data_IF_363350255639
#
_entry.id   IF_363350255639
#
_cell.length_a   1.000
_cell.length_b   1.000
_cell.length_c   1.000
_cell.angle_alpha   90.00
_cell.angle_beta   90.00
_cell.angle_gamma   90.00
#
_symmetry.space_group_name_H-M   'P 1'
#
loop_
_entity.id
_entity.type
_entity.pdbx_description
1 polymer ?
#
# COMPACT_ATOMS: atom_id res chain seq x y z
N UNK A 1 -7.76 1.35 5.38
CA UNK A 1 -6.87 0.82 6.43
C UNK A 1 -5.51 0.40 5.32
N UNK A 2 -4.46 0.47 6.28
CA UNK A 2 -3.16 0.38 5.73
C UNK A 2 -2.45 -0.44 6.52
N UNK A 3 -1.28 -0.99 5.66
CA UNK A 3 -0.26 -1.93 6.06
C UNK A 3 0.91 -1.20 5.60
N UNK A 4 2.10 -0.97 6.31
CA UNK A 4 3.16 -1.10 6.02
C UNK A 4 4.24 -1.34 6.82
N UNK A 5 5.61 -1.42 6.36
CA UNK A 5 7.19 -1.60 6.82
C UNK A 5 7.77 -0.54 7.01
N UNK A 6 8.15 0.00 8.08
CA UNK A 6 9.23 0.94 8.38
C UNK A 6 10.42 0.45 9.16
N UNK A 7 11.21 0.46 8.01
CA UNK A 7 12.64 0.18 8.51
C UNK A 7 13.54 0.73 9.29
N UNK A 8 12.94 2.55 9.43
CA UNK A 8 13.91 3.21 9.70
C UNK A 8 13.06 4.21 10.60
N UNK A 9 12.03 4.48 11.27
CA UNK A 9 11.45 5.56 11.48
C UNK A 9 10.63 5.56 12.75
N UNK A 10 9.68 4.93 13.19
CA UNK A 10 8.58 5.53 13.74
C UNK A 10 9.30 5.32 15.26
N UNK A 11 10.22 4.51 15.64
CA UNK A 11 10.67 4.34 16.76
C UNK A 11 12.11 4.68 17.47
N UNK A 12 12.61 4.22 16.25
CA UNK A 12 14.29 4.17 16.44
C UNK A 12 14.94 3.93 14.97
N UNK A 13 16.34 4.64 14.97
CA UNK A 13 16.55 4.07 13.28
C UNK A 13 17.47 2.81 13.47
N UNK A 14 17.51 1.98 14.70
CA UNK A 14 18.29 1.00 14.93
C UNK A 14 16.90 -0.11 14.85
N UNK A 15 15.67 0.06 14.56
CA UNK A 15 14.40 -1.05 15.07
C UNK A 15 13.15 -0.44 13.70
N UNK A 16 13.00 -1.60 13.22
CA UNK A 16 12.04 -1.65 12.10
C UNK A 16 10.41 -2.13 12.63
N UNK A 17 9.56 -1.74 12.27
CA UNK A 17 8.05 -2.14 12.84
C UNK A 17 7.06 -2.81 11.52
N UNK A 18 6.75 -3.63 11.49
CA UNK A 18 5.35 -3.58 10.42
C UNK A 18 3.99 -2.89 11.64
N UNK A 19 3.71 -2.35 10.69
CA UNK A 19 2.34 -1.32 11.29
C UNK A 19 1.27 -1.54 10.30
N UNK A 20 -0.02 -1.79 11.03
CA UNK A 20 -1.38 -1.80 10.78
C UNK A 20 -2.13 -1.01 11.19
N UNK A 21 -2.69 0.00 10.08
CA UNK A 21 -3.40 0.80 10.99
C UNK A 21 -5.19 1.43 10.38
N UNK A 22 -6.01 1.97 10.86
CA UNK A 22 -7.01 2.23 10.17
C UNK A 22 -7.87 3.18 10.90
N UNK A 23 -8.63 3.75 10.29
CA UNK A 23 -9.28 5.16 10.35
C UNK A 23 -10.90 4.20 11.13
N UNK A 24 -10.93 4.14 12.16
CA UNK A 24 -12.61 3.86 12.82
C UNK A 24 -13.65 4.78 12.98
N UNK A 25 -14.54 4.63 12.16
CA UNK A 25 -15.73 5.18 12.84
C UNK A 25 -16.19 5.32 13.64
N UNK A 26 -17.03 6.52 14.57
CA UNK A 26 -17.29 6.44 15.64
C UNK A 26 -17.92 5.52 16.19
N UNK A 27 -18.03 4.68 17.79
CA UNK A 27 -18.13 3.74 18.01
C UNK A 27 -18.06 2.73 17.31
N UNK A 28 -17.32 2.56 16.48
CA UNK A 28 -16.83 1.31 15.50
C UNK A 28 -15.01 0.73 16.17
N UNK A 29 -14.46 1.38 17.24
CA UNK A 29 -13.17 0.92 17.33
C UNK A 29 -12.97 -0.55 18.10
N UNK A 30 -13.66 -1.16 18.40
CA UNK A 30 -13.44 -2.18 18.68
C UNK A 30 -13.33 -3.02 17.61
N UNK A 31 -14.81 -2.75 16.96
CA UNK A 31 -14.64 -4.08 15.67
C UNK A 31 -13.59 -3.47 14.82
N UNK A 32 -13.44 -2.21 14.55
CA UNK A 32 -12.32 -1.84 13.79
C UNK A 32 -11.06 -2.68 13.73
N UNK A 33 -10.63 -2.55 15.47
CA UNK A 33 -9.05 -3.54 16.15
C UNK A 33 -9.34 -5.13 15.60
N UNK A 34 -10.84 -5.49 16.14
CA UNK A 34 -10.51 -6.81 15.57
C UNK A 34 -10.26 -7.11 14.28
N UNK A 35 -10.88 -6.43 12.98
CA UNK A 35 -10.38 -6.55 12.08
C UNK A 35 -9.37 -6.38 11.60
N UNK A 36 -8.47 -5.31 11.93
CA UNK A 36 -7.17 -5.30 11.93
C UNK A 36 -6.96 -6.53 12.16
N UNK A 37 -6.46 -6.78 13.37
CA UNK A 37 -5.78 -8.14 13.58
C UNK A 37 -6.43 -9.55 13.05
N UNK A 38 -7.47 -9.57 12.94
CA UNK A 38 -7.95 -10.65 12.06
C UNK A 38 -6.87 -11.08 10.39
N UNK A 39 -7.11 -9.52 9.86
CA UNK A 39 -6.64 -9.66 8.38
C UNK A 39 -5.09 -9.60 8.56
N UNK A 40 -4.11 -9.29 9.80
CA UNK A 40 -2.60 -8.87 9.95
C UNK A 40 -2.94 -11.28 9.83
N UNK A 41 -3.21 -11.33 10.84
CA UNK A 41 -3.77 -13.22 11.27
C UNK A 41 -3.76 -13.79 9.83
N UNK A 42 -4.82 -13.56 8.90
CA UNK A 42 -4.73 -14.09 7.71
C UNK A 42 -3.61 -13.90 6.79
N UNK A 43 -2.84 -12.74 6.68
CA UNK A 43 -1.47 -12.74 5.78
C UNK A 43 -0.80 -13.27 6.40
N UNK A 44 -0.73 -13.33 7.88
CA UNK A 44 0.47 -14.43 8.51
C UNK A 44 0.43 -15.96 8.31
N UNK A 45 -1.24 -16.28 8.40
CA UNK A 45 -1.59 -17.83 7.59
C UNK A 45 -1.25 -18.20 6.35
N UNK A 46 -1.63 -17.40 5.56
CA UNK A 46 -2.27 -18.04 4.19
C UNK A 46 -1.71 -16.96 3.08
N UNK A 47 -0.66 -15.83 3.52
CA UNK A 47 0.00 -14.95 2.55
C UNK A 47 -1.23 -14.21 1.60
N UNK A 48 -0.68 -13.91 0.65
CA UNK A 48 -1.89 -13.18 0.10
C UNK A 48 -1.37 -13.79 -1.39
N UNK A 49 -2.94 -13.81 -2.07
CA UNK A 49 -3.06 -14.67 -3.28
C UNK A 49 -2.64 -14.32 -4.34
N UNK A 50 -2.29 -14.97 -5.67
CA UNK A 50 -1.62 -14.64 -6.77
C UNK A 50 -2.61 -13.55 -7.35
N UNK A 51 -3.43 -13.17 -7.26
CA UNK A 51 -4.30 -12.03 -8.39
C UNK A 51 -3.95 -10.73 -7.09
N UNK A 52 -3.81 -10.96 -6.05
CA UNK A 52 -3.88 -9.80 -4.96
C UNK A 52 -2.59 -8.89 -5.41
N UNK A 53 -1.30 -9.96 -5.30
CA UNK A 53 0.05 -9.83 -5.80
C UNK A 53 -0.19 -9.17 -7.18
N UNK A 54 -0.56 -9.76 -8.30
CA UNK A 54 -0.38 -9.51 -9.42
C UNK A 54 -1.06 -8.18 -9.54
N UNK A 55 -2.06 -7.41 -8.81
CA UNK A 55 -2.32 -6.52 -8.85
C UNK A 55 -1.73 -5.27 -8.23
N UNK A 56 -0.93 -5.62 -6.92
CA UNK A 56 0.34 -4.79 -6.54
C UNK A 56 1.06 -4.61 -7.59
N UNK A 57 1.72 -5.77 -7.89
CA UNK A 57 2.78 -5.70 -9.30
C UNK A 57 2.89 -4.66 -10.15
N UNK A 58 1.36 -5.09 -10.57
CA UNK A 58 1.20 -4.08 -12.25
C UNK A 58 0.85 -2.59 -11.37
N UNK A 59 0.54 -2.22 -10.36
CA UNK A 59 0.57 -1.32 -9.95
C UNK A 59 1.72 -0.01 -9.49
N UNK A 60 3.02 -0.73 -8.71
CA UNK A 60 4.30 -0.16 -8.34
C UNK A 60 4.78 -0.16 -9.93
N UNK A 61 4.38 -0.82 -11.04
CA UNK A 61 5.15 -0.69 -12.24
C UNK A 61 4.55 0.47 -13.37
N UNK A 62 3.36 0.25 -12.89
CA UNK A 62 3.12 1.87 -13.14
C UNK A 62 3.44 2.99 -12.36
N UNK A 63 3.30 3.21 -11.01
CA UNK A 63 3.78 4.30 -10.96
C UNK A 63 5.43 4.81 -11.32
N UNK A 64 5.99 3.46 -11.59
CA UNK A 64 7.31 3.83 -11.95
C UNK A 64 7.03 4.23 -13.34
N UNK A 65 6.41 3.70 -14.00
CA UNK A 65 6.59 4.34 -15.29
C UNK A 65 5.92 5.69 -15.61
N UNK A 66 4.66 6.02 -14.57
CA UNK A 66 4.65 7.51 -14.75
C UNK A 66 5.42 8.61 -14.43
N UNK A 67 6.74 7.87 -13.75
CA UNK A 67 7.23 8.65 -12.46
C UNK A 67 8.26 8.83 -13.91
N UNK A 68 9.25 7.82 -14.39
CA UNK A 68 9.56 7.93 -15.44
C UNK A 68 9.31 8.41 -16.71
N UNK A 69 8.19 8.70 -17.13
CA UNK A 69 7.49 9.59 -18.25
C UNK A 69 7.82 11.09 -17.67
N UNK A 70 7.29 11.38 -16.90
CA UNK A 70 7.32 12.88 -16.09
C UNK A 70 9.02 12.97 -15.71
N UNK A 71 9.70 12.57 -15.96
CA UNK A 71 11.07 12.85 -15.17
C UNK A 71 11.53 14.15 -15.20
N UNK A 72 11.36 14.58 -16.61
CA UNK A 72 11.46 16.24 -17.02
C UNK A 72 10.81 16.98 -16.37
N UNK A 73 9.48 16.97 -16.08
CA UNK A 73 8.73 17.47 -15.28
C UNK A 73 8.73 17.76 -13.38
N UNK A 74 9.37 16.46 -12.78
CA UNK A 74 9.43 16.46 -11.46
C UNK A 74 9.64 17.92 -11.09
N UNK A 75 9.29 18.20 -9.60
CA UNK A 75 8.56 19.02 -8.92
C UNK A 75 10.32 19.09 -7.84
N UNK A 76 11.37 20.19 -7.52
CA UNK A 76 12.51 20.03 -7.10
C UNK A 76 11.99 19.35 -5.23
N UNK A 77 11.01 19.63 -4.96
CA UNK A 77 10.72 18.87 -3.35
C UNK A 77 10.62 17.44 -3.40
N UNK A 78 10.41 16.76 -4.57
CA UNK A 78 11.06 15.75 -4.68
C UNK A 78 12.52 15.09 -4.75
N UNK A 79 13.20 15.85 -5.64
CA UNK A 79 14.65 15.83 -5.41
C UNK A 79 15.07 16.00 -3.78
N UNK A 80 14.76 16.96 -3.29
CA UNK A 80 14.88 17.36 -1.75
C UNK A 80 15.02 16.32 -0.83
N UNK A 81 13.68 15.61 -1.03
CA UNK A 81 13.64 14.52 -0.12
C UNK A 81 14.31 13.24 -0.42
N UNK A 82 14.79 12.81 -1.24
CA UNK A 82 15.72 11.83 -2.29
C UNK A 82 17.20 12.20 -1.47
N UNK A 83 17.15 13.29 -1.47
CA UNK A 83 18.42 14.04 -1.26
C UNK A 83 18.99 14.23 0.66
N UNK A 84 17.96 14.31 0.95
CA UNK A 84 17.84 14.09 2.52
C UNK A 84 17.62 12.83 3.23
N UNK A 85 16.68 12.61 1.89
CA UNK A 85 16.92 10.58 2.90
C UNK A 85 18.29 10.04 2.54
N UNK A 86 18.80 10.70 1.64
CA UNK A 86 20.34 9.68 1.35
C UNK A 86 21.05 10.22 2.25
N UNK A 87 21.05 11.43 2.66
CA UNK A 87 22.20 12.30 3.73
C UNK A 87 21.84 11.50 5.29
N UNK A 88 20.41 11.70 5.41
CA UNK A 88 20.15 11.02 6.89
C UNK A 88 20.37 9.40 7.19
N UNK A 89 19.88 8.90 6.28
CA UNK A 89 19.61 7.13 6.27
C UNK A 89 20.80 6.71 5.52
N UNK A 90 21.34 7.17 4.57
CA UNK A 90 22.08 6.50 3.55
C UNK A 90 21.81 5.78 2.24
N UNK A 91 20.18 6.40 2.19
CA UNK A 91 19.53 5.85 0.98
C UNK A 91 20.64 6.25 -0.46
N UNK A 92 20.25 5.44 -1.55
CA UNK A 92 20.61 5.34 -3.03
C UNK A 92 19.67 6.34 -3.24
N UNK A 93 20.68 6.46 -4.33
CA UNK A 93 20.36 7.75 -5.38
C UNK A 93 20.82 7.48 -6.65
N UNK A 94 19.94 6.32 -7.27
CA UNK A 94 20.09 5.75 -8.54
C UNK A 94 19.04 6.75 -9.88
N UNK A 95 18.19 7.25 -9.06
CA UNK A 95 17.61 8.10 -10.56
C UNK A 95 16.49 7.32 -10.85
N UNK A 96 15.71 7.63 -11.68
CA UNK A 96 14.37 7.06 -11.96
C UNK A 96 14.74 5.99 -13.28
N UNK A 97 15.69 6.61 -14.15
CA UNK A 97 15.95 5.78 -15.39
C UNK A 97 16.31 4.69 -14.83
N UNK A 98 17.47 4.39 -13.94
CA UNK A 98 17.86 3.47 -13.37
C UNK A 98 16.70 2.69 -12.78
N UNK A 99 16.58 3.38 -11.77
CA UNK A 99 14.52 2.25 -10.65
C UNK A 99 13.66 1.59 -11.39
N UNK A 100 13.45 2.16 -12.89
CA UNK A 100 12.60 1.78 -13.78
C UNK A 100 12.94 0.67 -14.46
N UNK A 101 14.20 0.92 -14.82
CA UNK A 101 14.74 0.10 -15.92
C UNK A 101 14.92 -1.54 -14.61
N UNK A 102 16.01 -1.34 -13.41
CA UNK A 102 16.21 -2.62 -12.03
C UNK A 102 14.40 -2.90 -11.83
N UNK A 103 13.72 -2.00 -11.48
CA UNK A 103 12.40 -2.54 -11.03
C UNK A 103 11.53 -3.58 -12.21
N UNK A 104 11.27 -2.81 -13.33
CA UNK A 104 10.95 -3.73 -14.87
C UNK A 104 11.92 -5.13 -14.84
N UNK A 105 13.02 -5.24 -14.61
CA UNK A 105 13.68 -6.48 -14.73
C UNK A 105 13.70 -7.78 -13.44
N UNK A 106 13.38 -7.14 -12.42
CA UNK A 106 13.42 -7.88 -10.75
C UNK A 106 11.88 -7.97 -10.87
N UNK A 107 10.69 -7.24 -10.70
CA UNK A 107 9.48 -7.39 -10.62
C UNK A 107 9.03 -8.68 -11.35
N UNK A 108 9.26 -8.84 -12.44
CA UNK A 108 9.04 -10.65 -13.29
C UNK A 108 9.30 -11.29 -12.53
N UNK A 109 10.20 -11.39 -11.37
CA UNK A 109 11.51 -12.76 -11.23
C UNK A 109 10.73 -12.72 -9.73
N UNK A 110 10.02 -12.09 -9.42
CA UNK A 110 9.47 -12.20 -7.75
C UNK A 110 8.26 -13.42 -7.62
N UNK A 111 8.56 -14.31 -7.40
CA UNK A 111 7.46 -15.27 -6.81
C UNK A 111 6.32 -14.74 -6.16
N UNK A 112 5.20 -14.73 -5.78
CA UNK A 112 4.33 -14.53 -4.66
C UNK A 112 4.55 -15.67 -3.41
N UNK A 113 5.32 -16.66 -3.89
CA UNK A 113 5.58 -17.02 -2.35
C UNK A 113 6.63 -16.43 -1.51
N UNK A 114 7.50 -16.20 -2.45
CA UNK A 114 8.89 -15.22 -1.33
C UNK A 114 8.04 -13.85 -1.04
N UNK A 115 7.38 -13.41 -1.44
CA UNK A 115 6.52 -12.13 -0.62
C UNK A 115 5.87 -12.77 0.57
N UNK A 116 5.23 -13.47 0.27
CA UNK A 116 4.64 -14.23 1.37
C UNK A 116 5.51 -14.72 2.41
N UNK A 117 6.36 -15.61 2.33
CA UNK A 117 7.48 -15.56 3.31
C UNK A 117 8.27 -14.65 3.85
N UNK A 118 8.08 -13.28 3.30
CA UNK A 118 9.11 -12.18 3.85
C UNK A 118 8.32 -11.72 4.33
N UNK A 119 6.78 -10.98 3.89
CA UNK A 119 5.67 -10.79 4.77
C UNK A 119 4.98 -11.36 6.68
N UNK A 120 5.15 -12.65 5.96
CA UNK A 120 5.39 -13.81 7.24
C UNK A 120 6.19 -13.72 8.18
N UNK A 121 7.62 -13.72 7.79
CA UNK A 121 8.71 -13.27 8.48
C UNK A 121 8.74 -12.38 9.52
N UNK A 122 7.74 -11.12 8.83
CA UNK A 122 7.91 -9.48 9.62
C UNK A 122 7.04 -9.52 10.37
N UNK A 123 5.85 -10.18 10.41
CA UNK A 123 4.77 -10.16 11.41
C UNK A 123 4.91 -11.26 12.71
N UNK A 124 5.66 -10.00 13.36
CA UNK A 124 5.90 -10.83 14.54
C UNK A 124 4.77 -11.28 15.51
N UNK A 125 5.22 -12.34 16.61
CA UNK A 125 4.51 -11.93 17.96
C UNK A 125 4.95 -11.56 19.25
N UNK A 126 6.00 -10.79 19.22
CA UNK A 126 6.26 -10.14 20.07
C UNK A 126 6.59 -8.83 19.96
N UNK A 127 6.54 -7.96 21.08
CA UNK A 127 6.53 -6.37 20.73
C UNK A 127 5.80 -5.43 20.18
N UNK A 128 4.64 -5.97 20.76
CA UNK A 128 3.11 -5.31 20.32
C UNK A 128 2.75 -4.22 20.93
N UNK A 129 2.19 -2.84 20.04
CA UNK A 129 2.13 -1.88 20.49
C UNK A 129 0.36 -1.14 20.05
N UNK A 130 0.00 -1.11 20.37
CA UNK A 130 -1.60 -0.74 20.08
C UNK A 130 -1.72 0.55 20.56
N UNK A 131 -1.94 1.80 19.42
CA UNK A 131 -2.34 3.15 19.60
C UNK A 131 -3.22 3.31 19.23
N UNK A 132 -4.01 3.97 19.80
CA UNK A 132 -5.38 4.64 20.07
C UNK A 132 -5.38 6.53 19.63
N UNK A 133 -5.26 6.97 18.74
CA UNK A 133 -5.55 8.61 19.20
C UNK A 133 -6.91 9.00 18.33
N UNK A 134 -7.21 10.09 18.51
CA UNK A 134 -8.47 10.73 18.19
C UNK A 134 -8.93 11.99 18.62
N UNK A 135 -10.13 12.63 18.07
CA UNK A 135 -10.36 14.13 18.56
C UNK A 135 -10.45 13.82 20.19
N UNK A 136 -10.41 15.34 20.91
CA UNK A 136 -10.95 15.49 21.64
C UNK A 136 -12.62 16.01 21.56
N UNK A 137 -13.29 15.20 21.56
CA UNK A 137 -15.11 15.86 21.32
C UNK A 137 -15.73 15.64 22.59
N UNK A 138 -16.76 16.35 22.71
CA UNK A 138 -17.63 15.65 23.98
C UNK A 138 -18.66 14.81 23.17
N UNK A 139 -18.87 13.98 24.15
CA UNK A 139 -19.91 12.61 23.66
C UNK A 139 -19.29 11.58 22.90
N UNK A 140 -17.53 11.81 22.59
CA UNK A 140 -16.75 10.56 22.01
C UNK A 140 -16.50 9.86 23.16
N UNK A 141 -17.05 8.62 23.31
CA UNK A 141 -16.35 7.55 24.35
C UNK A 141 -15.01 6.59 24.26
N UNK A 142 -13.72 7.21 24.56
CA UNK A 142 -12.72 5.98 23.53
C UNK A 142 -12.43 4.42 24.57
N UNK A 143 -12.46 3.41 23.94
CA UNK A 143 -11.94 2.61 24.94
C UNK A 143 -10.67 2.53 26.16
N UNK A 144 -10.96 2.12 27.38
CA UNK A 144 -9.99 2.12 28.13
C UNK A 144 -8.61 1.12 27.35
N UNK A 145 -6.97 1.19 27.81
CA UNK A 145 -6.04 0.50 26.78
C UNK A 145 -6.62 -0.79 27.90
N UNK A 146 -6.93 -1.18 28.55
CA UNK A 146 -7.46 -2.61 29.14
C UNK A 146 -8.28 -3.06 28.29
N UNK A 147 -9.15 -2.36 27.70
CA UNK A 147 -10.25 -2.85 27.05
C UNK A 147 -9.48 -2.76 25.68
N UNK A 148 -9.09 -2.63 24.89
CA UNK A 148 -8.16 -2.33 23.51
C UNK A 148 -7.17 -3.78 23.97
N UNK A 149 -6.37 -4.18 24.90
CA UNK A 149 -6.22 -5.50 24.90
C UNK A 149 -6.33 -6.35 25.16
N UNK A 150 -7.51 -6.48 25.72
CA UNK A 150 -8.62 -7.20 25.79
C UNK A 150 -9.15 -7.84 24.29
N UNK A 151 -9.50 -6.67 23.59
CA UNK A 151 -10.07 -6.85 22.01
C UNK A 151 -9.31 -7.57 21.28
N UNK A 152 -7.87 -6.82 21.43
CA UNK A 152 -6.83 -7.83 20.75
C UNK A 152 -6.25 -8.81 20.71
N UNK A 153 -6.51 -9.54 22.26
CA UNK A 153 -6.37 -10.79 23.02
C UNK A 153 -7.46 -11.54 22.49
N UNK A 154 -8.39 -11.21 22.44
CA UNK A 154 -9.91 -12.04 21.83
C UNK A 154 -9.72 -12.57 20.23
N UNK A 155 -9.29 -11.14 19.45
CA UNK A 155 -9.29 -11.05 18.43
C UNK A 155 -7.83 -12.32 17.78
N UNK A 156 -6.82 -12.28 18.47
CA UNK A 156 -5.73 -13.36 18.21
C UNK A 156 -6.45 -14.45 18.20
N UNK A 157 -7.26 -15.18 19.11
CA UNK A 157 -7.85 -16.54 19.06
C UNK A 157 -9.11 -16.84 18.32
N UNK A 158 -8.78 -15.93 17.41
CA UNK A 158 -10.56 -16.61 16.45
C UNK A 158 -9.99 -16.77 15.20
N UNK A 159 -10.75 -17.60 14.72
CA UNK A 159 -9.87 -18.62 13.63
C UNK A 159 -10.10 -17.53 12.02
N UNK A 160 -9.24 -17.81 11.32
CA UNK A 160 -9.52 -17.04 10.11
C UNK A 160 -9.02 -17.76 9.00
N UNK A 161 -9.94 -17.40 8.34
CA UNK A 161 -10.03 -18.07 6.49
C UNK A 161 -8.78 -17.60 6.20
N UNK A 162 -8.67 -18.25 4.57
CA UNK A 162 -7.96 -18.12 3.50
C UNK A 162 -8.57 -17.03 2.76
N UNK A 163 -7.94 -15.65 2.31
CA UNK A 163 -8.66 -14.73 1.45
C UNK A 163 -9.37 -15.69 -0.07
N UNK A 164 -11.05 -15.17 -0.11
CA UNK A 164 -11.53 -15.90 -1.24
C UNK A 164 -12.16 -14.60 -1.65
N UNK A 165 -11.31 -14.82 -3.28
CA UNK A 165 -10.93 -13.58 -3.90
C UNK A 165 -12.60 -14.32 -5.22
N UNK A 166 -13.57 -13.11 -5.22
CA UNK A 166 -14.60 -13.00 -6.41
C UNK A 166 -13.95 -11.74 -7.60
N UNK A 167 -13.25 -12.27 -8.03
CA UNK A 167 -12.83 -11.52 -9.56
C UNK A 167 -13.62 -12.02 -10.58
N UNK A 168 -14.19 -11.02 -11.19
CA UNK A 168 -14.79 -11.22 -12.31
C UNK A 168 -13.56 -10.80 -13.30
N UNK A 169 -13.82 -11.90 -14.54
CA UNK A 169 -12.30 -11.77 -15.79
C UNK A 169 -13.50 -11.25 -16.61
N UNK A 170 -14.63 -10.85 -16.45
CA UNK A 170 -15.48 -10.10 -17.68
C UNK A 170 -15.02 -8.82 -18.17
N UNK A 171 -14.89 -8.58 -19.71
CA UNK A 171 -14.02 -6.91 -19.58
C UNK A 171 -14.94 -6.01 -18.97
N UNK A 172 -14.70 -4.76 -18.34
CA UNK A 172 -15.44 -3.67 -18.13
C UNK A 172 -16.45 -3.36 -19.59
N UNK A 173 -15.92 -3.50 -20.36
CA UNK A 173 -16.95 -3.18 -21.32
C UNK A 173 -17.11 -4.37 -22.28
N UNK A 174 -17.93 -5.13 -22.30
CA UNK A 174 -18.42 -6.65 -23.61
C UNK A 174 -18.31 -6.54 -24.24
N UNK A 175 -18.73 -5.04 -25.28
CA UNK A 175 -18.89 -5.16 -26.57
C UNK A 175 -18.17 -3.15 -26.51
N UNK A 176 -16.63 -3.43 -27.34
CA UNK A 176 -16.03 -2.25 -27.91
C UNK A 176 -17.07 -1.17 -28.58
N UNK A 177 -17.22 -0.16 -28.43
CA UNK A 177 -17.58 0.96 -29.42
C UNK A 177 -17.19 1.01 -30.88
N UNK A 178 -17.45 1.45 -31.87
CA UNK A 178 -16.92 1.70 -33.11
C UNK A 178 -16.55 2.69 -33.01
N UNK A 179 -15.11 2.80 -33.36
CA UNK A 179 -14.52 4.05 -33.47
C UNK A 179 -15.16 5.26 -34.17
N UNK A 180 -15.38 6.59 -33.87
CA UNK A 180 -15.93 7.19 -34.54
C UNK A 180 -14.83 7.47 -36.01
N UNK A 181 -15.55 8.06 -37.12
CA UNK A 181 -14.71 8.79 -37.98
C UNK A 181 -14.47 10.28 -37.97
N UNK A 182 -13.26 10.43 -38.44
CA UNK A 182 -13.14 11.84 -38.50
C UNK A 182 -13.72 11.97 -39.92
N UNK A 183 -14.87 13.23 -39.57
CA UNK A 183 -15.23 13.95 -40.23
C UNK A 183 -14.59 14.98 -41.32
N UNK A 184 -14.63 16.14 -40.84
CA UNK A 184 -13.59 17.11 -40.96
C UNK A 184 -12.28 17.83 -39.45
N UNK A 185 -11.15 17.75 -40.30
CA UNK A 185 -10.34 18.19 -39.92
C UNK A 185 -9.69 19.55 -40.12
N UNK A 186 -9.83 20.90 -39.44
CA UNK A 186 -9.99 22.43 -39.78
C UNK A 186 -8.04 22.68 -38.77
N UNK A 187 -7.05 23.25 -39.51
CA UNK A 187 -6.40 23.58 -38.94
C UNK A 187 -6.43 24.99 -38.15
N UNK A 188 -5.97 25.10 -37.16
CA UNK A 188 -6.33 26.63 -36.53
C UNK A 188 -5.31 27.44 -36.96
N UNK A 189 -5.62 29.00 -37.33
CA UNK A 189 -4.38 29.97 -37.30
C UNK A 189 -3.93 30.09 -36.14
N UNK A 190 -4.32 29.75 -35.03
CA UNK A 190 -3.49 30.55 -33.93
C UNK A 190 -3.02 28.67 -33.06
N UNK A 191 -1.71 29.27 -32.82
CA UNK A 191 -1.14 27.91 -31.81
C UNK A 191 -1.00 26.48 -32.89
N UNK A 192 -1.37 26.21 -33.98
CA UNK A 192 -1.12 25.23 -34.56
C UNK A 192 -2.02 23.95 -34.27
N UNK A 193 -3.18 24.65 -33.80
CA UNK A 193 -4.12 23.65 -33.29
C UNK A 193 -4.54 22.67 -34.49
N UNK A 194 -4.81 21.47 -34.39
CA UNK A 194 -5.62 20.62 -35.53
C UNK A 194 -6.64 20.09 -35.27
#
# INVERSE_FOLDING_TARGET
>A
AEAYDDDNFMIAKSKGAWTVAALAKEGEIDSTLTTLVKETQRVKQYGFTPSEYERARINVLKQYESAYNERNNQKNDAYVREYVNHFTNGGYIPGIEMEYTLLNQIAQNIPVEQVNQYIQDMIGEDNIVIGLTGPDKEGIKYPTEENLLRTFLKARQMPVEPYKETVSNEPLVPTLPTPGQITETKTGQHFGAT
#
